data_IF_862052016229
#
_entry.id   IF_862052016229
#
_cell.length_a   1.000
_cell.length_b   1.000
_cell.length_c   1.000
_cell.angle_alpha   90.00
_cell.angle_beta   90.00
_cell.angle_gamma   90.00
#
_symmetry.space_group_name_H-M   'P 1'
#
loop_
_entity.id
_entity.type
_entity.pdbx_description
1 polymer ?
#
# COMPACT_ATOMS: atom_id res chain seq x y z
N UNK A 1 -6.15 22.13 7.79
CA UNK A 1 -5.22 21.54 6.39
C UNK A 1 -3.66 22.11 6.98
N UNK A 2 -2.55 21.38 6.78
CA UNK A 2 -1.53 21.59 6.96
C UNK A 2 -0.68 22.20 5.91
N UNK A 3 -0.42 23.49 5.44
CA UNK A 3 0.50 23.80 4.75
C UNK A 3 1.59 23.16 4.87
N UNK A 4 2.93 22.83 3.65
CA UNK A 4 3.49 21.94 3.20
C UNK A 4 4.52 22.39 1.63
N UNK A 5 5.52 22.31 2.16
CA UNK A 5 6.28 23.34 1.09
C UNK A 5 6.90 21.75 0.21
N UNK A 6 6.90 21.23 -0.75
CA UNK A 6 7.62 20.01 -1.63
C UNK A 6 8.78 20.45 -2.47
N UNK A 7 9.32 20.05 -3.19
CA UNK A 7 10.48 20.36 -4.27
C UNK A 7 10.10 19.54 -5.14
N UNK A 8 10.18 20.01 -6.86
CA UNK A 8 9.09 18.95 -7.69
C UNK A 8 10.49 19.68 -8.54
N UNK A 9 10.88 18.63 -9.36
CA UNK A 9 11.74 18.89 -10.90
C UNK A 9 10.98 19.51 -11.63
N UNK A 10 10.88 20.26 -12.99
CA UNK A 10 10.41 20.99 -13.97
C UNK A 10 9.63 20.37 -14.91
N UNK A 11 9.90 18.80 -14.94
CA UNK A 11 8.82 18.10 -15.77
C UNK A 11 7.94 17.64 -14.92
N UNK A 12 8.06 17.09 -13.80
CA UNK A 12 7.00 16.62 -12.82
C UNK A 12 5.68 18.15 -12.37
N UNK A 13 6.59 19.19 -12.30
CA UNK A 13 5.56 20.38 -12.29
C UNK A 13 4.60 20.70 -13.33
N UNK A 14 5.36 20.41 -14.69
CA UNK A 14 4.91 20.98 -16.19
C UNK A 14 3.33 19.61 -15.78
N UNK A 15 4.06 18.78 -15.61
CA UNK A 15 2.65 17.12 -15.88
C UNK A 15 2.02 17.99 -14.89
N UNK A 16 1.37 18.53 -13.42
CA UNK A 16 1.06 18.80 -12.34
C UNK A 16 -0.17 20.31 -13.02
N UNK A 17 0.65 20.76 -13.36
CA UNK A 17 -0.17 22.02 -14.41
C UNK A 17 -1.12 21.80 -15.28
N UNK A 18 -0.30 21.19 -16.23
CA UNK A 18 -1.28 20.79 -17.52
C UNK A 18 -2.19 19.77 -16.44
N UNK A 19 -2.15 18.62 -15.79
CA UNK A 19 -3.30 18.06 -15.34
C UNK A 19 -4.65 19.55 -15.05
N UNK A 20 -4.09 20.56 -13.76
CA UNK A 20 -4.97 21.18 -13.22
C UNK A 20 -5.40 21.91 -13.92
N UNK A 21 -5.22 22.49 -15.49
CA UNK A 21 -5.72 23.15 -16.60
C UNK A 21 -6.68 22.03 -17.15
N UNK A 22 -6.52 20.77 -17.15
CA UNK A 22 -7.45 20.05 -18.09
C UNK A 22 -8.57 19.37 -16.63
N UNK A 23 -8.28 19.71 -15.56
CA UNK A 23 -9.17 19.12 -14.69
C UNK A 23 -10.06 20.35 -14.17
N UNK A 24 -10.01 21.76 -14.40
CA UNK A 24 -10.20 22.60 -13.49
C UNK A 24 -10.02 22.81 -12.54
N UNK A 25 -9.22 21.92 -11.93
CA UNK A 25 -8.50 22.01 -10.60
C UNK A 25 -7.57 22.97 -10.11
N UNK A 26 -7.15 23.22 -8.80
CA UNK A 26 -5.94 23.81 -8.25
C UNK A 26 -5.02 22.65 -8.33
N UNK A 27 -3.30 23.16 -8.49
CA UNK A 27 -2.35 22.40 -8.43
C UNK A 27 -2.54 21.30 -7.25
N UNK A 28 -2.97 22.09 -6.03
CA UNK A 28 -3.32 21.33 -4.58
C UNK A 28 -4.44 20.30 -4.31
N UNK A 29 -5.45 20.49 -5.70
CA UNK A 29 -6.73 19.69 -5.47
C UNK A 29 -6.13 18.49 -6.09
N UNK A 30 -4.71 18.46 -7.35
CA UNK A 30 -4.17 17.21 -7.96
C UNK A 30 -3.75 17.01 -7.32
N UNK A 31 -2.60 17.49 -6.66
CA UNK A 31 -1.86 16.52 -5.43
C UNK A 31 -2.74 15.85 -4.49
N UNK A 32 -3.76 16.30 -4.13
CA UNK A 32 -4.23 15.69 -2.85
C UNK A 32 -5.39 14.42 -3.33
N UNK A 33 -6.00 14.88 -4.35
CA UNK A 33 -6.35 13.73 -5.13
C UNK A 33 -5.79 12.37 -5.49
N UNK A 34 -4.66 12.80 -6.23
CA UNK A 34 -3.57 11.73 -6.50
C UNK A 34 -2.99 11.04 -5.03
N UNK A 35 -2.40 11.68 -4.43
CA UNK A 35 -2.15 11.06 -2.96
C UNK A 35 -3.44 9.74 -2.24
N UNK A 36 -4.40 10.49 -2.41
CA UNK A 36 -5.47 9.72 -2.00
C UNK A 36 -5.91 8.48 -2.50
N UNK A 37 -6.21 8.91 -3.83
CA UNK A 37 -5.87 7.50 -4.97
C UNK A 37 -4.86 6.83 -4.62
N UNK A 38 -3.82 7.13 -4.13
CA UNK A 38 -2.36 6.08 -4.22
C UNK A 38 -2.40 5.01 -3.09
N UNK A 39 -3.43 6.08 -1.96
CA UNK A 39 -3.52 5.64 -0.70
C UNK A 39 -4.90 4.44 -0.66
N UNK A 40 -5.51 4.77 -1.41
CA UNK A 40 -6.69 3.79 -1.26
C UNK A 40 -6.51 2.30 -1.99
N UNK A 41 -6.24 3.18 -3.38
CA UNK A 41 -5.32 1.54 -4.24
C UNK A 41 -4.49 0.81 -3.70
N UNK A 42 -3.53 0.94 -2.75
CA UNK A 42 -2.78 0.50 -2.17
C UNK A 42 -3.61 -0.23 -0.53
N UNK A 43 -4.20 0.02 -0.04
CA UNK A 43 -5.73 -0.32 0.87
C UNK A 43 -6.44 -1.87 0.58
N UNK A 44 -6.91 -1.74 -0.72
CA UNK A 44 -7.88 -2.20 -2.19
C UNK A 44 -6.82 -3.58 -1.85
N UNK A 45 -5.36 -3.02 -2.15
CA UNK A 45 -4.61 -4.12 -2.52
C UNK A 45 -4.87 -5.41 -1.53
N UNK A 46 -4.06 -4.77 -0.31
CA UNK A 46 -4.18 -5.17 0.58
C UNK A 46 -5.50 -6.26 1.36
N UNK A 47 -6.24 -5.64 1.20
CA UNK A 47 -8.16 -5.77 1.30
C UNK A 47 -8.28 -7.33 0.45
N UNK A 48 -7.93 -7.30 -0.41
CA UNK A 48 -7.85 -8.11 -1.94
C UNK A 48 -7.11 -9.28 -1.58
N UNK A 49 -5.52 -9.32 -0.98
CA UNK A 49 -5.04 -10.32 -0.54
C UNK A 49 -5.41 -11.00 0.36
N UNK A 50 -6.07 -9.88 1.83
CA UNK A 50 -6.28 -10.97 2.95
C UNK A 50 -7.18 -11.72 2.72
N UNK A 51 -8.47 -11.20 1.79
CA UNK A 51 -9.49 -11.82 1.93
C UNK A 51 -9.29 -12.90 1.01
N UNK A 52 -8.15 -13.43 -0.32
CA UNK A 52 -7.18 -14.47 -0.69
C UNK A 52 -7.26 -15.45 0.49
N UNK A 53 -6.71 -15.14 1.32
CA UNK A 53 -5.65 -15.61 2.14
C UNK A 53 -6.82 -16.17 3.89
N UNK A 54 -7.81 -15.46 3.43
CA UNK A 54 -8.87 -15.70 4.85
C UNK A 54 -9.61 -17.19 4.80
N UNK A 55 -9.71 -17.46 5.95
CA UNK A 55 -9.91 -18.86 6.10
C UNK A 55 -9.15 -20.11 5.11
N UNK A 56 -7.90 -19.74 4.90
CA UNK A 56 -7.05 -20.98 4.06
C UNK A 56 -6.69 -22.17 5.67
N UNK A 57 -6.91 -21.61 6.72
CA UNK A 57 -6.74 -22.46 8.02
C UNK A 57 -7.92 -23.26 8.39
N UNK A 58 -9.07 -22.55 7.97
CA UNK A 58 -10.62 -22.89 8.83
C UNK A 58 -10.75 -24.62 8.47
N UNK A 59 -10.55 -25.47 7.65
CA UNK A 59 -11.22 -26.69 7.69
C UNK A 59 -9.40 -27.53 7.91
N UNK A 60 -8.06 -26.46 8.46
CA UNK A 60 -6.87 -27.79 8.45
C UNK A 60 -6.57 -27.69 10.32
N UNK A 61 -6.32 -28.90 10.30
CA UNK A 61 -6.08 -29.89 11.46
C UNK A 61 -5.03 -29.83 11.56
N UNK A 62 -4.08 -28.68 12.22
CA UNK A 62 -2.76 -28.46 12.57
C UNK A 62 -1.62 -28.38 13.81
N UNK A 63 -0.99 -29.23 13.99
CA UNK A 63 -0.80 -29.33 15.30
C UNK A 63 0.54 -28.04 15.19
N UNK A 64 -0.04 -26.90 15.21
CA UNK A 64 1.43 -25.64 15.41
C UNK A 64 2.38 -26.29 16.52
N UNK A 65 1.76 -26.73 17.48
CA UNK A 65 3.10 -26.46 18.52
C UNK A 65 4.33 -27.52 17.97
N UNK A 66 3.71 -28.85 16.87
CA UNK A 66 4.59 -29.23 16.34
C UNK A 66 5.57 -28.98 15.00
N UNK A 67 4.55 -28.16 14.32
CA UNK A 67 5.15 -27.55 13.15
C UNK A 67 6.14 -26.54 13.48
N UNK A 68 5.95 -25.35 14.64
CA UNK A 68 6.64 -24.35 15.37
C UNK A 68 8.07 -25.19 15.92
N UNK A 69 8.39 -26.59 16.65
CA UNK A 69 8.85 -27.06 16.96
C UNK A 69 9.88 -27.47 16.21
N UNK A 70 9.40 -28.08 14.86
CA UNK A 70 10.13 -28.52 13.58
C UNK A 70 11.07 -26.88 13.29
N UNK A 71 10.33 -25.65 12.80
CA UNK A 71 10.86 -25.14 12.65
C UNK A 71 12.63 -24.67 13.48
N UNK A 72 11.88 -24.88 14.46
CA UNK A 72 12.88 -24.05 15.70
C UNK A 72 14.22 -25.07 15.38
N UNK A 73 13.52 -26.86 14.96
CA UNK A 73 14.99 -27.47 15.34
C UNK A 73 15.78 -27.50 14.42
N UNK A 74 15.52 -27.02 13.23
CA UNK A 74 15.99 -26.98 11.56
C UNK A 74 17.14 -25.35 11.77
N UNK A 75 16.90 -24.89 12.80
CA UNK A 75 17.74 -23.84 13.24
C UNK A 75 18.78 -24.42 14.29
N UNK A 76 19.33 -25.32 13.72
CA UNK A 76 20.98 -25.44 14.20
C UNK A 76 21.63 -24.50 14.10
N UNK A 77 22.18 -24.02 15.20
CA UNK A 77 23.53 -23.24 14.93
C UNK A 77 24.82 -23.93 14.16
N UNK A 78 25.46 -23.68 13.51
CA UNK A 78 26.34 -23.69 12.99
C UNK A 78 27.57 -23.64 14.09
#
# INVERSE_FOLDING_TARGET
MKRTQIYLDEDTYGYLKKESEMKHLSVSEVIRSSIREKMNRKLQKILTATEKVSGIWKDRDIDVERHIRTLRKDRKAW
#
